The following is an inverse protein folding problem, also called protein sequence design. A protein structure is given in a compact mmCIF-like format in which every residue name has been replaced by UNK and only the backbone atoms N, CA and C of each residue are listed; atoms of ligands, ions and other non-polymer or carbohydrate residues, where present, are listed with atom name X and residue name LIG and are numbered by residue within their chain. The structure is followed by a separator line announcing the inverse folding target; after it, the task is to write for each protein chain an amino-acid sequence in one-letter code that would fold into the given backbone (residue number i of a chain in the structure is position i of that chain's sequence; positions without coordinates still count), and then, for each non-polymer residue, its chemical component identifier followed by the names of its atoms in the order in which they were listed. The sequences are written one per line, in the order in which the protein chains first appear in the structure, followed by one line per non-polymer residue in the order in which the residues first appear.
data_IF_860477767415
#
_entry.id   IF_860477767415
#
_cell.length_a   1.000
_cell.length_b   1.000
_cell.length_c   1.000
_cell.angle_alpha   90.00
_cell.angle_beta   90.00
_cell.angle_gamma   90.00
#
_symmetry.space_group_name_H-M   'P 1'
#
loop_
_entity.id
_entity.type
_entity.pdbx_description
1 polymer ?
#
# COMPACT_ATOMS: atom_id res chain seq x y z
N UNK A 1 9.28 -2.95 1.50
CA UNK A 1 8.36 -3.63 1.91
C UNK A 1 7.98 -3.84 3.16
N UNK A 2 9.06 -3.63 3.94
CA UNK A 2 9.01 -3.95 5.21
C UNK A 2 8.74 -2.77 6.02
N UNK A 3 9.07 -1.54 5.46
CA UNK A 3 8.79 0.21 5.78
C UNK A 3 6.55 -0.50 5.89
N UNK A 4 6.51 -0.97 4.51
CA UNK A 4 4.72 -0.47 4.12
C UNK A 4 4.47 -1.95 4.88
N UNK A 5 4.97 -2.63 5.59
CA UNK A 5 4.33 -3.24 6.41
C UNK A 5 4.20 -3.59 8.16
N UNK A 6 5.10 -2.75 8.31
CA UNK A 6 5.50 -1.85 9.28
C UNK A 6 4.10 -0.84 9.75
N UNK A 7 3.72 -0.08 9.12
CA UNK A 7 2.27 0.48 9.28
C UNK A 7 1.07 -0.16 9.31
N UNK A 8 1.34 -1.00 9.17
CA UNK A 8 0.33 -2.02 9.61
C UNK A 8 1.04 -3.51 9.85
N UNK A 9 1.00 -3.87 10.57
CA UNK A 9 2.39 -4.71 11.35
C UNK A 9 1.65 -6.48 11.52
N UNK A 10 0.48 -6.39 10.93
CA UNK A 10 -0.73 -7.55 11.20
C UNK A 10 -1.10 -8.23 9.52
N UNK A 11 -0.98 -9.58 9.49
CA UNK A 11 -1.24 -10.27 8.38
C UNK A 11 -2.58 -11.24 8.62
N UNK A 12 -3.71 -11.44 7.77
CA UNK A 12 -4.67 -11.62 7.51
C UNK A 12 -5.42 -12.89 6.58
N UNK A 13 -5.81 -13.66 6.80
CA UNK A 13 -6.67 -14.86 5.48
C UNK A 13 -7.79 -14.19 5.30
N UNK A 14 -8.09 -13.36 5.88
CA UNK A 14 -9.96 -12.59 5.29
C UNK A 14 -9.33 -11.64 4.97
N UNK A 15 -11.26 -11.18 4.20
CA UNK A 15 -11.34 -9.87 3.83
C UNK A 15 -10.97 -9.10 4.65
N UNK A 16 -11.13 -9.22 5.72
CA UNK A 16 -11.06 -7.44 6.60
C UNK A 16 -9.65 -7.59 7.59
N UNK A 17 -9.58 -6.54 8.03
CA UNK A 17 -8.29 -6.71 9.87
C UNK A 17 -9.13 -6.99 10.38
N UNK A 18 -9.64 -7.31 10.93
CA UNK A 18 -10.41 -7.62 12.50
C UNK A 18 -9.33 -8.19 13.64
N UNK A 19 -8.85 -7.45 14.52
CA UNK A 19 -7.76 -7.57 15.54
C UNK A 19 -7.95 -9.08 16.22
N UNK A 20 -6.79 -9.50 16.27
CA UNK A 20 -7.29 -10.82 17.32
C UNK A 20 -7.63 -12.38 15.90
N UNK A 21 -7.29 -11.98 14.73
CA UNK A 21 -8.11 -12.96 13.34
C UNK A 21 -6.56 -12.92 12.51
N UNK A 22 -5.83 -12.24 12.97
CA UNK A 22 -4.33 -12.30 12.17
C UNK A 22 -3.35 -13.40 12.31
N UNK A 23 -2.71 -14.13 11.05
CA UNK A 23 -2.07 -15.39 11.31
C UNK A 23 -0.93 -15.09 11.88
N UNK A 24 -0.48 -13.66 11.57
CA UNK A 24 0.64 -13.35 11.75
C UNK A 24 1.19 -11.81 12.50
N UNK A 25 1.84 -11.65 13.44
CA UNK A 25 2.13 -10.08 13.39
C UNK A 25 3.42 -9.99 14.09
N UNK A 26 3.41 -8.59 14.38
CA UNK A 26 4.78 -7.93 14.77
C UNK A 26 4.72 -6.86 16.43
N UNK A 27 3.54 -6.76 16.42
CA UNK A 27 2.81 -6.28 17.69
C UNK A 27 1.72 -6.82 18.70
N UNK A 28 2.06 -5.74 19.49
CA UNK A 28 0.96 -6.97 20.32
C UNK A 28 -0.60 -6.40 20.32
N UNK A 29 -0.83 -7.11 21.42
CA UNK A 29 -2.48 -7.54 20.76
C UNK A 29 -2.93 -5.79 21.12
N UNK A 30 -4.40 -5.57 20.40
CA UNK A 30 -5.06 -4.35 20.67
C UNK A 30 -5.51 -3.73 22.01
N UNK A 31 -5.14 -2.76 22.59
CA UNK A 31 -5.74 -2.43 23.90
C UNK A 31 -6.77 -2.54 23.88
N UNK A 32 -7.81 -2.47 25.13
CA UNK A 32 -9.39 -2.94 24.94
C UNK A 32 -9.57 -1.67 26.12
N UNK A 33 -8.47 -1.19 26.97
CA UNK A 33 -8.96 -0.33 28.02
C UNK A 33 -8.65 1.43 27.48
N UNK A 34 -8.64 1.55 26.00
CA UNK A 34 -8.03 2.84 25.67
C UNK A 34 -8.42 2.91 24.09
N UNK A 35 -8.78 3.60 23.26
CA UNK A 35 -9.11 4.53 22.15
C UNK A 35 -7.02 3.81 21.23
N UNK A 36 -7.55 2.49 20.59
CA UNK A 36 -6.47 2.18 19.71
C UNK A 36 -6.72 2.71 18.16
N UNK A 37 -5.77 3.25 17.77
CA UNK A 37 -5.98 3.99 16.05
C UNK A 37 -4.71 2.66 15.20
N UNK A 38 -5.54 2.76 14.09
CA UNK A 38 -4.61 2.29 12.99
C UNK A 38 -3.01 2.82 13.21
N UNK A 39 -3.22 4.39 13.19
CA UNK A 39 -2.18 5.10 13.65
C UNK A 39 -0.83 4.82 14.59
N UNK A 40 -1.90 3.91 16.04
CA UNK A 40 -0.90 3.90 17.09
C UNK A 40 -0.40 2.31 16.76
N UNK A 41 -0.81 1.73 15.84
CA UNK A 41 -0.27 0.13 15.75
C UNK A 41 0.65 0.01 14.91
N UNK A 42 1.39 1.64 14.07
CA UNK A 42 2.36 1.55 13.27
C UNK A 42 3.53 1.48 13.96
N UNK A 43 4.52 0.37 13.77
CA UNK A 43 5.88 0.09 13.83
C UNK A 43 7.06 1.13 13.04
N UNK A 44 7.62 2.41 14.01
CA UNK A 44 8.83 2.78 13.55
C UNK A 44 9.83 2.21 13.18
N UNK A 45 10.58 2.15 11.77
CA UNK A 45 11.95 0.72 11.69
C UNK A 45 13.09 2.36 12.21
N UNK A 46 14.34 1.42 12.30
CA UNK A 46 15.56 2.31 12.23
C UNK A 46 15.62 2.42 11.24
N UNK A 47 17.04 3.50 11.07
CA UNK A 47 17.51 4.25 9.12
C UNK A 47 18.25 3.22 8.48
N UNK A 48 18.69 2.46 9.35
CA UNK A 48 19.02 1.01 8.63
C UNK A 48 18.60 0.16 7.96
N UNK A 49 17.06 0.11 8.52
CA UNK A 49 16.29 -0.92 7.77
C UNK A 49 14.76 -0.34 6.74
N UNK A 50 14.65 1.00 7.23
CA UNK A 50 13.77 2.00 6.94
C UNK A 50 14.03 3.54 6.85
N UNK A 51 13.07 4.36 6.65
CA UNK A 51 12.98 5.48 6.58
C UNK A 51 12.59 6.02 8.19
N UNK A 52 13.43 6.74 9.52
CA UNK A 52 13.12 6.79 10.49
C UNK A 52 12.56 8.28 10.71
N UNK A 53 11.77 8.09 12.15
CA UNK A 53 11.47 9.11 12.79
C UNK A 53 10.17 10.13 12.57
N UNK A 54 9.31 9.78 11.28
CA UNK A 54 8.47 10.07 11.36
C UNK A 54 6.95 8.74 11.16
N UNK A 55 6.41 8.80 12.14
CA UNK A 55 4.84 8.23 12.03
C UNK A 55 4.52 8.59 10.32
N UNK A 56 4.51 7.28 9.46
CA UNK A 56 3.76 7.68 8.46
C UNK A 56 4.63 8.53 7.26
N UNK A 57 5.93 7.84 7.03
CA UNK A 57 6.77 7.83 5.99
C UNK A 57 6.43 6.86 4.40
N UNK A 58 5.51 6.49 4.85
CA UNK A 58 4.85 5.20 4.18
C UNK A 58 4.91 5.95 2.62
N UNK A 59 3.80 6.84 2.30
CA UNK A 59 4.09 7.87 1.14
C UNK A 59 5.44 7.28 0.41
N UNK A 60 6.61 7.70 0.98
CA UNK A 60 7.87 7.79 0.63
C UNK A 60 8.10 6.11 0.13
N UNK A 61 8.41 5.65 0.90
CA UNK A 61 8.39 3.99 1.07
C UNK A 61 7.53 3.62 -0.21
N UNK A 62 6.66 4.01 -0.50
CA UNK A 62 5.55 3.31 -1.55
C UNK A 62 6.59 3.91 -2.74
N UNK A 63 6.56 4.87 -2.86
CA UNK A 63 7.37 5.28 -3.68
C UNK A 63 8.37 4.73 -4.37
N UNK A 64 9.33 4.50 -3.44
CA UNK A 64 10.54 3.77 -3.48
C UNK A 64 10.02 1.89 -3.62
N UNK A 65 9.26 1.40 -3.48
CA UNK A 65 8.60 -0.17 -3.58
C UNK A 65 8.48 -0.08 -4.54
N UNK A 66 7.42 0.59 -5.59
CA UNK A 66 6.84 0.60 -6.60
C UNK A 66 7.48 0.94 -7.57
N UNK A 67 8.60 1.47 -7.49
CA UNK A 67 9.57 2.20 -8.56
C UNK A 67 10.99 1.16 -8.76
N UNK A 68 11.23 0.53 -8.13
CA UNK A 68 12.56 -0.56 -7.92
C UNK A 68 11.53 -1.62 -8.19
N UNK A 69 10.36 -1.75 -7.32
CA UNK A 69 9.82 -3.51 -8.27
C UNK A 69 9.26 -3.75 -9.54
N UNK A 70 9.33 -2.16 -10.45
CA UNK A 70 8.78 -1.86 -11.45
C UNK A 70 10.17 -2.15 -12.36
N UNK A 71 11.52 -1.39 -11.90
CA UNK A 71 12.53 -2.18 -12.78
C UNK A 71 13.13 -3.15 -12.58
N UNK A 72 12.60 -4.06 -11.20
CA UNK A 72 12.71 -5.48 -11.28
C UNK A 72 12.72 -6.32 -11.82
N UNK A 73 10.92 -6.05 -12.03
CA UNK A 73 9.94 -6.78 -12.88
C UNK A 73 10.70 -6.59 -14.70
N UNK A 74 10.99 -5.56 -14.76
CA UNK A 74 11.48 -5.39 -15.82
C UNK A 74 13.20 -6.25 -16.56
N UNK A 75 14.21 -6.22 -15.54
CA UNK A 75 14.84 -6.89 -15.39
C UNK A 75 14.47 -8.24 -15.66
N UNK A 76 13.72 -9.03 -14.48
CA UNK A 76 12.90 -10.00 -14.84
C UNK A 76 12.20 -10.51 -16.13
N UNK A 77 11.45 -9.51 -16.60
CA UNK A 77 11.35 -9.45 -17.83
C UNK A 77 12.69 -10.39 -18.58
N UNK A 78 13.47 -9.12 -18.86
CA UNK A 78 14.62 -9.57 -19.51
C UNK A 78 15.30 -10.88 -19.24
N UNK A 79 15.69 -11.12 -17.81
CA UNK A 79 15.69 -12.41 -17.13
C UNK A 79 15.23 -13.29 -17.88
N UNK A 80 13.66 -13.52 -18.18
CA UNK A 80 12.94 -14.80 -18.50
C UNK A 80 13.14 -14.79 -20.25
N UNK A 81 13.65 -14.01 -21.08
CA UNK A 81 13.55 -13.76 -22.42
C UNK A 81 14.86 -14.35 -22.51
N UNK A 82 16.01 -13.98 -21.87
CA UNK A 82 17.16 -14.55 -21.69
C UNK A 82 17.39 -15.86 -21.37
N UNK A 83 17.09 -16.71 -20.84
CA UNK A 83 16.99 -17.93 -20.29
C UNK A 83 15.60 -19.03 -21.31
N UNK A 84 15.26 -19.01 -21.80
CA UNK A 84 14.69 -19.14 -22.58
C UNK A 84 15.09 -19.29 -24.46
N UNK A 85 15.62 -17.84 -24.47
CA UNK A 85 16.24 -17.91 -26.38
C UNK A 85 17.41 -18.52 -26.06
N UNK A 86 18.01 -19.02 -25.09
CA UNK A 86 19.21 -19.83 -24.99
C UNK A 86 19.30 -21.25 -24.51
N UNK A 87 17.83 -21.42 -24.13
CA UNK A 87 17.88 -22.87 -23.67
C UNK A 87 18.62 -23.35 -22.13
N UNK A 88 18.37 -22.02 -21.55
CA UNK A 88 19.13 -22.28 -20.03
C UNK A 88 18.27 -22.40 -18.77
N UNK A 89 16.77 -22.52 -19.22
CA UNK A 89 15.76 -22.66 -18.66
C UNK A 89 15.37 -23.54 -18.20
N UNK A 90 16.13 -24.77 -18.92
CA UNK A 90 16.71 -26.62 -18.55
C UNK A 90 17.03 -26.65 -17.65
N UNK A 91 18.31 -26.06 -17.08
CA UNK A 91 19.61 -26.15 -15.91
C UNK A 91 18.27 -25.96 -14.82
N UNK A 92 17.72 -25.24 -14.60
CA UNK A 92 16.68 -24.54 -13.45
C UNK A 92 15.42 -25.40 -13.35
N UNK A 93 14.60 -25.76 -14.59
CA UNK A 93 12.93 -26.54 -14.44
C UNK A 93 13.76 -28.48 -14.07
N UNK A 94 13.22 -28.73 -13.26
CA UNK A 94 13.27 -30.14 -13.02
C UNK A 94 12.45 -31.02 -13.56
N UNK A 95 13.16 -31.84 -14.78
CA UNK A 95 12.64 -32.44 -15.57
C UNK A 95 12.31 -34.16 -15.30
N UNK A 96 12.92 -34.52 -14.38
CA UNK A 96 12.96 -35.78 -13.67
C UNK A 96 12.39 -35.91 -12.55
N UNK A 97 12.01 -37.02 -11.63
CA UNK A 97 11.54 -36.93 -10.69
C UNK A 97 12.57 -37.35 -9.88
N UNK A 98 13.94 -37.77 -10.09
CA UNK A 98 15.37 -38.29 -9.35
C UNK A 98 15.90 -36.53 -8.83
N UNK A 99 15.51 -35.35 -9.10
CA UNK A 99 15.57 -34.49 -8.52
C UNK A 99 15.28 -34.59 -6.99
N UNK A 100 14.35 -34.93 -6.77
CA UNK A 100 13.63 -35.18 -5.35
C UNK A 100 14.79 -35.73 -4.50
N UNK A 101 14.85 -37.36 -4.86
CA UNK A 101 15.91 -38.11 -3.79
C UNK A 101 17.51 -37.71 -4.15
N UNK A 102 18.01 -36.35 -5.27
CA UNK A 102 19.07 -35.75 -5.13
C UNK A 102 19.41 -34.52 -4.32
N UNK A 103 18.18 -33.86 -4.35
CA UNK A 103 18.06 -32.53 -3.29
C UNK A 103 18.11 -32.92 -1.90
N UNK A 104 17.38 -34.04 -1.45
CA UNK A 104 17.63 -34.66 0.00
C UNK A 104 18.95 -34.94 0.11
N UNK A 105 19.52 -35.78 -0.61
CA UNK A 105 20.74 -36.40 -0.65
C UNK A 105 22.21 -34.81 -0.58
N UNK A 106 21.81 -34.04 -1.24
CA UNK A 106 22.96 -32.68 -1.18
C UNK A 106 22.11 -32.33 -0.34
N UNK A 107 21.40 -31.93 0.46
CA UNK A 107 20.52 -31.20 1.77
C UNK A 107 21.66 -32.08 3.04
N UNK A 108 21.38 -33.50 2.73
CA UNK A 108 22.10 -34.07 3.91
C UNK A 108 23.81 -34.28 3.82
N UNK A 109 24.26 -34.03 2.93
CA UNK A 109 25.57 -33.05 2.56
C UNK A 109 26.02 -32.14 3.17
N UNK A 110 25.60 -31.24 2.64
CA UNK A 110 25.41 -29.77 3.09
C UNK A 110 25.01 -29.99 4.63
N UNK A 111 24.38 -30.04 4.88
CA UNK A 111 24.35 -30.32 6.24
C UNK A 111 25.05 -30.83 7.32
N UNK A 112 26.01 -32.03 6.77
CA UNK A 112 27.13 -32.81 7.05
C UNK A 112 28.34 -31.67 6.75
N UNK A 113 28.29 -30.92 6.31
CA UNK A 113 29.37 -30.03 6.36
C UNK A 113 30.50 -30.23 5.04
N UNK A 114 29.89 -31.38 4.34
CA UNK A 114 30.77 -31.88 2.82
C UNK A 114 29.74 -31.21 1.69
N UNK A 115 30.54 -29.79 1.63
CA UNK A 115 30.51 -29.25 0.27
C UNK A 115 31.05 -30.01 -1.05
N UNK A 116 30.47 -30.69 -2.00
CA UNK A 116 31.02 -31.06 -3.55
C UNK A 116 31.72 -29.51 -3.83
N UNK A 117 32.92 -30.12 -4.36
CA UNK A 117 33.96 -29.30 -5.06
C UNK A 117 33.51 -29.33 -6.44
N UNK A 118 32.62 -30.27 -7.19
CA UNK A 118 32.25 -30.55 -8.34
C UNK A 118 31.53 -29.25 -9.18
N UNK A 119 32.60 -28.97 -10.61
CA UNK A 119 31.66 -28.13 -11.46
C UNK A 119 29.91 -27.78 -11.06
N UNK A 120 29.35 -27.24 -10.02
CA UNK A 120 28.30 -26.93 -9.87
C UNK A 120 28.02 -25.95 -10.10
N UNK A 121 28.67 -25.15 -10.75
CA UNK A 121 28.16 -23.60 -11.91
C UNK A 121 27.97 -24.87 -13.17
N UNK A 122 28.61 -25.50 -13.84
CA UNK A 122 27.60 -25.64 -15.10
C UNK A 122 26.92 -26.52 -15.26
N UNK A 123 26.52 -27.74 -14.11
CA UNK A 123 25.17 -28.45 -13.79
C UNK A 123 24.88 -28.52 -12.18
N UNK A 124 23.58 -27.46 -12.04
CA UNK A 124 23.24 -28.00 -10.97
C UNK A 124 22.44 -29.08 -10.22
N UNK A 125 23.21 -29.50 -8.78
CA UNK A 125 22.53 -30.31 -8.02
C UNK A 125 21.18 -30.01 -8.21
N UNK A 126 20.31 -31.39 -7.21
CA UNK A 126 18.84 -31.43 -7.22
C UNK A 126 18.80 -30.32 -6.38
N UNK A 127 19.61 -30.42 -5.08
CA UNK A 127 18.84 -29.21 -4.48
C UNK A 127 18.43 -27.58 -4.85
N UNK A 128 19.86 -27.10 -5.65
CA UNK A 128 20.33 -25.86 -6.32
C UNK A 128 19.31 -25.72 -7.20
N UNK A 129 18.74 -27.08 -8.29
CA UNK A 129 17.62 -27.16 -9.37
C UNK A 129 16.40 -26.52 -8.92
N UNK A 130 15.84 -27.22 -8.17
CA UNK A 130 14.38 -27.39 -7.02
C UNK A 130 14.43 -26.00 -6.15
N UNK A 131 15.74 -25.35 -5.98
CA UNK A 131 15.56 -23.69 -4.79
C UNK A 131 15.54 -22.72 -5.88
N UNK A 132 16.21 -22.92 -7.12
CA UNK A 132 16.18 -21.82 -8.09
C UNK A 132 15.02 -22.19 -9.02
N UNK A 133 14.24 -23.34 -9.12
CA UNK A 133 12.99 -23.20 -9.57
C UNK A 133 11.82 -22.88 -8.92
N UNK A 134 11.52 -22.83 -7.33
CA UNK A 134 10.56 -22.19 -6.59
C UNK A 134 11.33 -20.28 -7.10
N UNK A 135 12.54 -20.20 -6.60
CA UNK A 135 12.90 -18.78 -6.74
C UNK A 135 12.30 -18.27 -8.28
N UNK A 136 12.64 -18.65 -9.04
CA UNK A 136 12.28 -17.95 -10.31
C UNK A 136 11.20 -18.20 -11.08
N UNK A 137 10.31 -19.25 -11.08
CA UNK A 137 9.07 -19.63 -11.43
C UNK A 137 7.52 -19.76 -10.72
N UNK A 138 8.21 -19.36 -9.21
CA UNK A 138 6.91 -19.71 -8.13
C UNK A 138 7.12 -18.52 -7.33
N UNK A 139 8.08 -18.52 -6.59
CA UNK A 139 8.06 -17.05 -5.89
C UNK A 139 8.07 -15.71 -6.64
N UNK A 140 8.96 -15.61 -7.40
CA UNK A 140 9.14 -13.94 -8.04
C UNK A 140 7.58 -13.62 -9.31
N UNK A 141 6.89 -14.64 -9.94
CA UNK A 141 6.09 -14.49 -10.23
C UNK A 141 4.90 -14.11 -9.05
N UNK A 142 4.50 -15.25 -8.37
CA UNK A 142 3.19 -14.88 -7.27
C UNK A 142 3.86 -13.48 -6.10
N UNK A 143 4.91 -13.60 -6.20
CA UNK A 143 5.35 -11.63 -5.29
C UNK A 143 4.78 -10.58 -6.83
N UNK A 144 5.06 -10.85 -7.96
CA UNK A 144 4.47 -9.68 -8.55
C UNK A 144 2.43 -9.91 -8.90
N UNK A 145 2.59 -11.15 -8.90
CA UNK A 145 1.28 -11.31 -9.01
C UNK A 145 -0.18 -10.47 -7.88
N UNK A 146 0.63 -10.88 -6.68
CA UNK A 146 0.20 -10.59 -5.09
C UNK A 146 0.80 -9.13 -4.79
N UNK A 147 1.59 -8.60 -5.47
CA UNK A 147 1.85 -7.47 -5.66
C UNK A 147 1.02 -6.18 -6.12
N UNK A 148 0.74 -6.71 -7.54
CA UNK A 148 -0.47 -6.11 -8.33
C UNK A 148 -1.77 -6.32 -7.59
N UNK A 149 -2.60 -7.31 -7.30
CA UNK A 149 -3.43 -8.04 -6.24
C UNK A 149 -3.39 -6.84 -5.10
N UNK A 150 -2.76 -6.63 -4.24
CA UNK A 150 -2.63 -5.77 -3.00
C UNK A 150 -3.23 -4.11 -3.49
N UNK A 151 -2.99 -3.79 -4.61
CA UNK A 151 -3.61 -2.92 -4.97
C UNK A 151 -5.51 -2.60 -5.21
N UNK A 152 -5.87 -1.97 -4.79
CA UNK A 152 -7.80 -2.29 -4.69
C UNK A 152 -8.09 -2.60 -5.44
N UNK A 153 -7.52 -1.11 -6.85
CA UNK A 153 -7.90 -1.77 -7.91
C UNK A 153 -8.39 -2.57 -8.95
N UNK A 154 -7.34 -3.53 -8.58
CA UNK A 154 -7.29 -5.41 -9.19
C UNK A 154 -8.19 -5.76 -8.09
N UNK A 155 -8.14 -6.01 -6.71
CA UNK A 155 -9.17 -6.77 -6.16
C UNK A 155 -10.29 -6.87 -5.92
N UNK A 156 -10.81 -5.49 -6.01
CA UNK A 156 -12.03 -5.34 -6.16
C UNK A 156 -12.97 -5.59 -7.73
N UNK A 157 -12.11 -5.91 -8.84
CA UNK A 157 -12.61 -5.68 -10.17
C UNK A 157 -12.61 -7.66 -10.98
N UNK A 158 -12.38 -8.38 -10.11
CA UNK A 158 -11.87 -9.74 -10.46
C UNK A 158 -12.98 -10.34 -9.93
N UNK A 159 -13.97 -10.09 -9.87
CA UNK A 159 -15.57 -11.07 -9.05
C UNK A 159 -14.92 -11.99 -8.25
N UNK A 160 -15.01 -13.42 -8.43
CA UNK A 160 -15.06 -14.33 -7.51
C UNK A 160 -14.03 -14.93 -7.14
N UNK A 161 -12.77 -14.55 -8.43
CA UNK A 161 -11.17 -14.46 -7.71
C UNK A 161 -10.69 -13.51 -6.83
N UNK A 162 -11.47 -12.02 -7.04
CA UNK A 162 -11.27 -11.19 -5.69
C UNK A 162 -11.75 -11.47 -4.41
N UNK A 163 -12.58 -12.36 -4.07
CA UNK A 163 -13.25 -12.41 -2.99
C UNK A 163 -12.39 -13.63 -2.50
N UNK A 164 -11.93 -14.69 -3.09
CA UNK A 164 -10.57 -15.39 -2.18
C UNK A 164 -9.05 -14.86 -2.08
N UNK A 165 -8.82 -14.00 -3.78
CA UNK A 165 -7.45 -13.45 -3.63
C UNK A 165 -7.65 -12.09 -3.25
N UNK A 166 -8.17 -11.37 -1.94
CA UNK A 166 -8.57 -10.34 -1.48
C UNK A 166 -7.20 -9.78 -1.08
N UNK A 167 -7.61 -8.11 -0.94
CA UNK A 167 -5.93 -7.50 -0.55
C UNK A 167 -5.37 -8.29 0.40
N UNK A 168 -6.08 -8.71 1.60
CA UNK A 168 -5.63 -9.15 2.83
C UNK A 168 -4.96 -10.49 2.60
N UNK A 169 -5.34 -11.71 1.74
CA UNK A 169 -4.88 -12.74 1.22
C UNK A 169 -3.53 -12.30 0.46
N UNK A 170 -3.57 -11.22 -0.35
CA UNK A 170 -2.55 -11.25 -1.45
C UNK A 170 -1.45 -10.77 -0.84
N UNK A 171 -2.19 -10.12 0.78
CA UNK A 171 -0.68 -9.35 1.10
C UNK A 171 -0.05 -10.62 2.25
N UNK A 172 -0.90 -11.49 2.84
CA UNK A 172 -0.40 -12.82 3.20
C UNK A 172 0.86 -13.50 2.44
N UNK A 173 0.19 -13.61 1.04
CA UNK A 173 1.10 -14.40 0.56
C UNK A 173 2.37 -13.63 -0.07
N UNK A 174 2.46 -12.50 -0.47
CA UNK A 174 3.48 -12.00 -0.46
C UNK A 174 4.43 -11.39 0.29
N UNK A 175 4.37 -11.64 1.90
CA UNK A 175 4.74 -11.57 2.44
C UNK A 175 5.34 -13.09 2.58
N UNK A 176 4.90 -13.97 2.40
CA UNK A 176 5.43 -15.71 2.23
C UNK A 176 6.41 -15.41 1.16
N UNK A 177 6.15 -14.78 0.12
CA UNK A 177 7.24 -14.65 -0.58
C UNK A 177 8.60 -13.65 -0.50
N UNK A 178 8.34 -12.86 0.09
CA UNK A 178 9.25 -11.80 0.70
C UNK A 178 10.08 -13.06 1.46
N UNK A 179 9.76 -13.98 2.76
CA UNK A 179 9.87 -14.45 3.73
C UNK A 179 11.01 -15.38 2.69
N UNK A 180 10.47 -16.14 1.44
CA UNK A 180 11.41 -16.92 0.86
C UNK A 180 12.39 -16.22 0.44
N UNK A 181 12.05 -15.20 -0.31
CA UNK A 181 13.61 -14.41 -1.15
C UNK A 181 14.46 -14.25 0.13
N UNK A 182 14.06 -13.78 1.59
CA UNK A 182 15.14 -13.22 2.38
C UNK A 182 15.98 -14.69 3.16
N UNK A 183 15.25 -15.76 3.00
CA UNK A 183 15.70 -16.87 3.16
C UNK A 183 16.40 -17.23 2.17
N UNK A 184 16.57 -16.94 0.95
CA UNK A 184 17.30 -17.75 -0.08
C UNK A 184 18.75 -16.76 0.01
N UNK A 185 18.31 -15.30 0.19
CA UNK A 185 19.65 -14.70 -0.01
C UNK A 185 20.40 -14.55 0.81
N UNK A 186 20.00 -15.31 2.04
CA UNK A 186 20.73 -15.38 3.01
C UNK A 186 21.44 -17.13 2.96
N UNK A 187 20.62 -18.20 2.71
CA UNK A 187 21.33 -19.24 2.45
C UNK A 187 21.98 -19.13 1.21
N UNK A 188 21.77 -18.50 0.04
CA UNK A 188 22.67 -18.57 -1.10
C UNK A 188 24.15 -17.89 -1.16
N UNK A 189 23.55 -16.71 -0.19
CA UNK A 189 25.02 -16.29 -0.04
C UNK A 189 25.65 -16.65 1.19
N UNK A 190 25.33 -17.62 2.18
CA UNK A 190 26.44 -18.48 3.32
C UNK A 190 26.77 -19.56 2.03
N UNK A 191 26.21 -20.34 1.27
CA UNK A 191 26.58 -21.54 0.65
C UNK A 191 27.49 -20.76 -0.27
N UNK A 192 27.58 -19.46 -1.23
CA UNK A 192 28.69 -18.69 -1.91
C UNK A 192 30.03 -18.63 -1.66
N UNK A 193 30.16 -18.45 -0.10
CA UNK A 193 31.10 -18.25 0.79
C UNK A 193 31.31 -19.32 1.09
N UNK A 194 31.14 -20.97 1.62
CA UNK A 194 31.75 -21.84 2.06
C UNK A 194 31.83 -22.90 1.25
N UNK A 195 31.58 -22.94 0.16
CA UNK A 195 31.79 -23.51 -1.05
C UNK A 195 33.03 -23.30 -1.97
N UNK A 196 33.09 -22.06 -1.76
CA UNK A 196 34.61 -21.53 -2.26
C UNK A 196 34.00 -19.54 -2.82
N UNK A 197 34.43 -18.73 -2.11
CA UNK A 197 33.88 -17.61 -2.92
C UNK A 197 34.82 -17.10 -3.88
N UNK A 198 36.36 -17.61 -3.92
CA UNK A 198 37.16 -17.39 -5.22
C UNK A 198 36.03 -17.57 -6.37
N UNK A 199 36.34 -18.87 -6.72
CA UNK A 199 35.77 -19.83 -7.84
C UNK A 199 34.23 -19.54 -7.96
N UNK A 200 33.56 -19.44 -6.89
CA UNK A 200 32.21 -18.62 -7.08
C UNK A 200 31.71 -17.21 -7.76
N UNK A 201 32.92 -16.40 -7.15
CA UNK A 201 32.70 -15.10 -7.87
C UNK A 201 33.71 -14.90 -9.01
N UNK A 202 34.31 -15.49 -9.71
CA UNK A 202 34.69 -15.75 -10.59
C UNK A 202 33.66 -16.35 -11.47
N UNK A 203 33.19 -17.38 -11.41
CA UNK A 203 31.67 -17.92 -12.47
C UNK A 203 30.68 -17.07 -12.36
N UNK A 204 30.40 -16.13 -11.45
CA UNK A 204 29.54 -15.39 -11.47
C UNK A 204 29.41 -14.32 -12.42
N UNK A 205 30.95 -13.14 -11.94
CA UNK A 205 31.67 -11.71 -12.15
C UNK A 205 32.22 -11.98 -13.74
N UNK A 206 33.24 -13.10 -13.60
CA UNK A 206 34.05 -12.64 -14.42
C UNK A 206 33.63 -13.77 -15.58
N UNK A 207 32.76 -14.74 -15.21
CA UNK A 207 32.87 -16.01 -16.35
C UNK A 207 34.06 -16.99 -16.56
N UNK A 208 35.08 -17.20 -15.90
CA UNK A 208 36.21 -17.81 -15.67
C UNK A 208 36.53 -18.92 -14.77
N UNK A 209 37.13 -20.02 -15.01
CA UNK A 209 37.38 -20.41 -14.19
C UNK A 209 38.94 -21.15 -14.25
N UNK A 210 39.64 -19.95 -13.93
CA UNK A 210 41.72 -19.77 -14.21
C UNK A 210 42.26 -20.58 -12.55
N UNK A 211 41.37 -19.98 -11.99
CA UNK A 211 41.70 -19.89 -10.15
C UNK A 211 42.64 -18.62 -10.08
N UNK A 212 41.94 -17.49 -10.77
CA UNK A 212 42.41 -16.05 -9.88
C UNK A 212 41.45 -15.33 -9.79
N UNK A 213 41.61 -13.96 -8.77
CA UNK A 213 40.71 -13.33 -7.93
C UNK A 213 39.54 -12.51 -9.09
N UNK A 214 40.11 -12.11 -10.51
CA UNK A 214 39.71 -11.27 -11.63
C UNK A 214 37.87 -11.38 -10.95
N UNK A 215 36.94 -12.21 -10.68
CA UNK A 215 35.56 -12.56 -10.26
C UNK A 215 35.40 -11.41 -9.03
N UNK A 216 36.14 -11.83 -7.88
CA UNK A 216 36.10 -11.35 -6.67
C UNK A 216 36.17 -9.77 -6.68
N UNK A 217 37.61 -9.47 -7.21
CA UNK A 217 37.79 -7.87 -7.48
C UNK A 217 36.30 -6.85 -8.52
N UNK A 218 35.34 -8.05 -9.05
CA UNK A 218 34.66 -7.20 -9.44
C UNK A 218 33.09 -6.98 -8.55
N UNK A 219 32.87 -7.94 -7.85
CA UNK A 219 32.12 -8.85 -6.83
C UNK A 219 32.60 -7.85 -5.79
N UNK A 220 33.62 -7.60 -4.71
CA UNK A 220 33.92 -6.52 -4.23
C UNK A 220 33.23 -5.10 -3.54
N UNK A 221 33.70 -4.23 -4.95
CA UNK A 221 33.25 -2.94 -5.58
C UNK A 221 31.70 -2.79 -5.27
N UNK A 222 31.38 -3.86 -6.39
CA UNK A 222 29.77 -4.12 -6.29
C UNK A 222 28.74 -4.37 -4.71
N UNK A 223 29.82 -4.83 -4.32
CA UNK A 223 29.12 -5.06 -3.23
C UNK A 223 29.10 -3.81 -1.69
N UNK A 224 30.05 -3.24 -1.76
CA UNK A 224 30.91 -1.86 -1.00
C UNK A 224 29.61 -0.76 -1.79
N UNK A 225 29.31 -0.91 -3.23
CA UNK A 225 28.81 0.03 -3.42
C UNK A 225 26.80 -0.05 -3.08
N UNK A 226 26.86 -1.47 -3.21
CA UNK A 226 25.56 -2.01 -2.79
C UNK A 226 25.00 -1.50 -0.98
N UNK A 227 25.84 -1.39 -0.47
CA UNK A 227 26.12 -1.04 1.15
C UNK A 227 25.96 0.17 1.14
N UNK A 228 26.78 0.83 0.82
CA UNK A 228 26.79 2.29 0.72
C UNK A 228 25.26 3.16 -0.02
N UNK A 229 24.78 2.76 -0.86
CA UNK A 229 24.10 2.64 -1.81
C UNK A 229 22.58 2.48 -0.33
N UNK A 230 22.71 1.72 0.12
CA UNK A 230 21.38 0.82 1.26
C UNK A 230 21.27 1.73 2.08
N UNK A 231 22.81 2.56 2.77
CA UNK A 231 22.88 3.40 3.80
C UNK A 231 22.71 4.04 3.76
N UNK A 232 22.66 5.14 2.51
CA UNK A 232 22.26 6.31 2.39
C UNK A 232 21.02 6.59 1.47
N UNK A 233 20.06 5.27 1.27
CA UNK A 233 19.05 5.63 0.90
C UNK A 233 17.75 6.42 1.88
N UNK A 234 17.73 6.40 3.01
CA UNK A 234 17.38 6.67 3.80
C UNK A 234 17.35 8.37 4.30
N UNK A 235 18.57 8.67 4.34
CA UNK A 235 18.68 9.79 4.89
C UNK A 235 18.95 10.70 3.43
N UNK A 236 18.89 10.10 2.40
CA UNK A 236 18.82 10.84 0.87
C UNK A 236 17.47 11.27 0.71
N UNK A 237 16.60 10.12 0.94
CA UNK A 237 15.01 10.23 1.34
C UNK A 237 14.33 11.34 1.66
N UNK A 238 14.69 11.36 3.48
CA UNK A 238 14.25 12.95 4.31
C UNK A 238 14.51 13.77 3.23
N UNK A 239 15.98 13.99 3.27
CA UNK A 239 16.64 15.50 2.57
C UNK A 239 15.95 15.66 1.50
N UNK A 240 15.65 14.73 0.27
CA UNK A 240 15.26 15.14 -0.56
C UNK A 240 13.76 14.44 -1.10
N UNK A 241 12.86 14.43 -0.61
CA UNK A 241 11.43 13.59 -0.33
C UNK A 241 10.61 13.72 -1.66
N UNK A 242 10.79 15.38 -2.17
CA UNK A 242 9.90 15.42 -3.25
C UNK A 242 10.63 15.06 -4.53
N UNK A 243 11.79 14.80 -4.48
CA UNK A 243 12.51 14.54 -5.37
C UNK A 243 12.09 13.05 -5.64
N UNK A 244 11.99 12.09 -4.69
CA UNK A 244 11.86 11.03 -4.51
C UNK A 244 10.17 10.44 -5.18
N UNK A 245 9.69 11.38 -4.29
CA UNK A 245 8.45 11.50 -5.00
C UNK A 245 7.94 11.68 -6.77
N UNK A 246 8.48 12.87 -7.21
CA UNK A 246 8.55 13.28 -8.34
C UNK A 246 9.14 12.06 -9.38
N UNK A 247 10.43 11.48 -9.17
CA UNK A 247 11.22 10.89 -9.65
C UNK A 247 10.22 9.31 -9.62
N UNK A 248 9.57 8.64 -8.59
CA UNK A 248 8.85 7.55 -8.42
C UNK A 248 7.03 7.80 -9.49
N UNK A 249 6.73 9.07 -9.76
CA UNK A 249 5.72 9.57 -10.40
C UNK A 249 5.90 9.28 -11.91
N UNK A 250 7.33 9.77 -12.08
CA UNK A 250 7.72 9.64 -13.75
C UNK A 250 7.43 8.06 -14.20
N UNK A 251 8.38 6.88 -13.17
CA UNK A 251 8.45 6.04 -13.44
C UNK A 251 7.05 5.17 -13.59
N UNK A 252 6.24 5.27 -12.37
CA UNK A 252 5.16 4.46 -12.02
C UNK A 252 3.83 5.29 -12.21
N UNK A 253 3.92 6.45 -12.44
CA UNK A 253 2.20 7.46 -12.56
C UNK A 253 1.64 7.06 -13.22
N UNK A 254 1.73 6.77 -14.51
CA UNK A 254 0.98 6.33 -16.18
C UNK A 254 0.00 4.93 -15.80
N UNK A 255 0.95 4.09 -14.81
CA UNK A 255 0.25 2.99 -14.36
C UNK A 255 -0.92 3.24 -13.46
N UNK A 256 -1.17 4.07 -12.98
CA UNK A 256 -2.78 4.45 -12.18
C UNK A 256 -3.77 4.65 -13.21
N UNK A 257 -3.38 5.31 -14.59
CA UNK A 257 -4.34 5.31 -15.59
C UNK A 257 -5.29 4.19 -16.05
N UNK A 258 -4.46 2.88 -16.13
CA UNK A 258 -4.90 1.48 -16.39
C UNK A 258 -5.83 1.25 -15.27
N UNK A 259 -5.79 1.33 -14.25
CA UNK A 259 -6.39 1.25 -13.02
C UNK A 259 -8.06 1.93 -12.79
N UNK A 260 -8.25 3.14 -13.62
CA UNK A 260 -9.29 3.88 -13.76
C UNK A 260 -9.98 3.87 -14.67
N UNK A 261 -9.48 2.79 -15.78
CA UNK A 261 -10.09 2.79 -16.75
C UNK A 261 -11.36 1.62 -17.06
N UNK A 262 -11.36 0.76 -15.92
CA UNK A 262 -12.37 -0.25 -15.61
C UNK A 262 -12.98 0.14 -14.10
N UNK A 263 -13.93 0.46 -14.06
CA UNK A 263 -14.54 0.80 -12.52
C UNK A 263 -15.66 0.22 -12.24
N UNK A 264 -15.50 -1.42 -11.82
CA UNK A 264 -16.68 -2.75 -11.00
C UNK A 264 -16.31 -2.54 -9.74
N UNK A 265 -17.57 -2.33 -9.43
CA UNK A 265 -17.52 -2.38 -7.39
C UNK A 265 -18.18 -3.78 -7.32
N UNK A 266 -17.49 -4.57 -5.45
CA UNK A 266 -17.92 -5.47 -5.65
C UNK A 266 -19.13 -5.91 -4.71
N UNK A 267 -20.29 -6.45 -5.37
CA UNK A 267 -21.46 -6.48 -4.38
C UNK A 267 -21.29 -7.06 -3.28
N UNK A 268 -21.29 -6.29 -2.21
CA UNK A 268 -21.35 -6.83 -1.20
C UNK A 268 -22.10 -6.44 -0.31
N UNK A 269 -23.11 -7.67 0.86
CA UNK A 269 -24.21 -7.24 1.60
C UNK A 269 -23.66 -7.54 3.09
N UNK A 270 -24.84 -7.66 4.29
CA UNK A 270 -24.29 -7.17 5.26
C UNK A 270 -23.76 -8.29 6.14
N UNK A 271 -23.91 -9.43 5.46
CA UNK A 271 -22.90 -10.06 6.15
C UNK A 271 -21.48 -10.18 5.77
N UNK A 272 -21.39 -9.61 4.78
CA UNK A 272 -19.85 -8.75 4.37
C UNK A 272 -19.46 -7.98 5.62
N UNK A 273 -19.75 -7.06 6.23
CA UNK A 273 -19.64 -5.74 7.40
C UNK A 273 -19.01 -6.56 8.48
N UNK A 274 -17.40 -5.62 8.56
CA UNK A 274 -16.48 -6.03 9.22
C UNK A 274 -16.79 -6.10 10.77
N UNK A 275 -16.67 -7.15 11.52
CA UNK A 275 -17.01 -6.70 12.84
C UNK A 275 -15.74 -5.72 14.25
N UNK A 276 -14.97 -5.65 13.20
CA UNK A 276 -14.04 -4.12 13.36
C UNK A 276 -13.74 -3.29 12.14
N UNK A 277 -13.75 -2.16 12.58
CA UNK A 277 -13.29 -1.15 11.68
C UNK A 277 -12.58 -0.27 12.09
N UNK A 278 -11.14 -0.21 11.92
CA UNK A 278 -10.09 0.57 12.16
C UNK A 278 -10.41 2.08 12.52
N UNK A 279 -10.22 2.66 13.42
CA UNK A 279 -10.44 4.20 12.97
C UNK A 279 -9.00 4.62 13.25
N UNK A 280 -8.75 5.52 12.32
CA UNK A 280 -7.45 6.19 11.92
C UNK A 280 -7.74 7.92 11.91
N UNK A 281 -6.53 8.26 12.03
CA UNK A 281 -6.66 9.76 11.96
C UNK A 281 -6.69 10.50 13.52
N UNK A 282 -6.29 11.80 13.56
CA UNK A 282 -6.33 12.54 14.81
C UNK A 282 -7.82 13.06 14.98
N UNK A 283 -8.72 12.75 16.00
CA UNK A 283 -9.98 13.44 16.45
C UNK A 283 -9.99 14.89 16.77
N UNK A 284 -10.97 15.86 16.14
CA UNK A 284 -10.59 17.50 16.58
C UNK A 284 -10.37 17.32 17.99
N UNK A 285 -9.60 18.22 18.96
CA UNK A 285 -9.66 18.68 19.89
C UNK A 285 -10.13 19.87 20.41
N UNK A 286 -10.44 20.53 19.54
CA UNK A 286 -11.30 21.82 19.75
C UNK A 286 -12.59 21.86 20.82
N UNK A 287 -12.75 22.96 21.39
CA UNK A 287 -13.55 23.22 22.12
C UNK A 287 -15.05 23.36 21.33
N UNK A 288 -14.53 23.82 20.46
CA UNK A 288 -16.01 23.88 19.33
C UNK A 288 -16.46 22.64 18.77
N UNK A 289 -15.31 21.70 18.76
CA UNK A 289 -15.83 20.49 18.19
C UNK A 289 -16.39 19.79 19.60
N UNK A 290 -15.82 19.92 21.00
CA UNK A 290 -16.42 19.16 21.86
C UNK A 290 -17.95 19.71 22.20
N UNK A 291 -18.28 21.01 22.28
CA UNK A 291 -19.53 21.46 22.40
C UNK A 291 -20.63 21.15 21.17
N UNK A 292 -20.22 20.66 20.18
CA UNK A 292 -21.01 20.42 18.83
C UNK A 292 -21.21 18.37 19.17
N UNK A 293 -20.00 17.78 19.99
CA UNK A 293 -20.40 16.32 20.46
C UNK A 293 -21.82 16.36 21.46
N UNK A 294 -20.77 17.44 22.56
CA UNK A 294 -21.82 17.37 23.70
C UNK A 294 -23.36 18.05 23.23
N UNK A 295 -23.77 18.62 22.65
CA UNK A 295 -24.85 18.88 21.57
C UNK A 295 -25.42 18.08 20.87
N UNK A 296 -25.11 16.83 20.51
CA UNK A 296 -25.46 15.77 19.56
C UNK A 296 -25.45 16.57 17.95
N UNK A 297 -24.32 17.61 17.87
CA UNK A 297 -24.42 17.87 16.81
C UNK A 297 -25.71 18.79 16.09
N UNK A 298 -26.37 19.36 17.00
CA UNK A 298 -27.35 20.58 17.04
C UNK A 298 -27.29 21.66 16.53
N UNK A 299 -26.27 21.98 16.66
CA UNK A 299 -25.59 23.53 16.09
C UNK A 299 -24.73 23.61 15.18
N UNK A 300 -24.52 21.86 14.49
CA UNK A 300 -23.53 21.92 13.21
C UNK A 300 -24.12 22.21 12.21
N UNK A 301 -23.16 23.30 11.10
CA UNK A 301 -23.22 23.21 10.39
C UNK A 301 -22.09 23.15 8.83
N UNK A 302 -22.81 22.83 8.10
CA UNK A 302 -21.46 22.63 6.51
C UNK A 302 -21.18 23.74 5.97
N UNK A 303 -20.78 24.13 5.77
CA UNK A 303 -20.59 25.27 4.86
C UNK A 303 -20.41 25.11 3.76
N UNK A 304 -21.26 25.28 2.11
CA UNK A 304 -20.46 24.64 0.71
C UNK A 304 -20.38 26.06 0.30
N UNK A 305 -19.59 26.56 -0.43
CA UNK A 305 -19.64 27.55 -1.14
C UNK A 305 -17.95 27.77 -2.21
N UNK A 306 -17.05 28.69 -2.59
CA UNK A 306 -16.29 28.75 -3.94
C UNK A 306 -17.03 29.24 -4.92
N UNK A 307 -16.69 28.54 -6.03
CA UNK A 307 -17.04 28.47 -7.41
C UNK A 307 -18.70 28.39 -7.71
N UNK A 308 -19.73 28.64 -6.70
CA UNK A 308 -20.91 28.03 -7.40
C UNK A 308 -21.77 28.91 -6.98
N UNK A 309 -23.33 28.75 -8.24
CA UNK A 309 -24.03 29.83 -7.84
C UNK A 309 -24.78 30.37 -6.92
N UNK A 310 -24.88 29.21 -6.10
CA UNK A 310 -25.88 29.27 -4.29
C UNK A 310 -25.12 28.76 -3.40
N UNK A 311 -24.37 29.55 -3.14
CA UNK A 311 -23.94 29.08 -1.55
C UNK A 311 -24.47 28.92 -0.39
N UNK A 312 -24.35 27.85 0.42
CA UNK A 312 -25.29 27.69 1.37
C UNK A 312 -24.54 27.13 2.57
N UNK A 313 -25.33 27.35 3.52
CA UNK A 313 -25.16 26.63 4.49
C UNK A 313 -26.50 24.94 5.51
N UNK A 314 -25.63 24.18 5.85
CA UNK A 314 -26.77 22.96 5.74
C UNK A 314 -26.49 22.96 7.10
N UNK A 315 -27.76 22.47 8.11
CA UNK A 315 -27.79 21.63 9.34
C UNK A 315 -27.78 20.06 9.12
N UNK A 316 -27.49 19.15 10.29
CA UNK A 316 -27.32 18.20 9.92
C UNK A 316 -28.36 17.66 9.62
N UNK A 317 -29.68 18.36 10.15
CA UNK A 317 -31.25 17.97 10.32
C UNK A 317 -31.50 18.37 8.96
N UNK A 318 -31.27 19.24 8.32
CA UNK A 318 -31.58 19.38 6.65
C UNK A 318 -30.72 18.57 6.20
N UNK A 319 -29.43 17.70 5.97
CA UNK A 319 -29.01 17.08 5.18
C UNK A 319 -29.53 15.64 5.61
N UNK A 320 -30.42 15.14 6.44
CA UNK A 320 -30.99 13.76 6.91
C UNK A 320 -31.98 13.99 6.20
N UNK A 321 -32.89 15.18 6.02
CA UNK A 321 -34.22 15.45 5.15
C UNK A 321 -34.19 15.25 3.90
N UNK A 322 -33.15 15.08 2.73
CA UNK A 322 -31.98 15.24 1.74
C UNK A 322 -32.73 13.50 1.41
N UNK A 323 -32.55 13.19 0.26
CA UNK A 323 -32.48 11.78 -0.70
C UNK A 323 -31.06 11.40 0.30
N UNK A 324 -31.51 9.66 1.17
CA UNK A 324 -30.36 8.96 1.48
C UNK A 324 -30.13 7.79 1.08
N UNK A 325 -28.79 7.61 0.08
CA UNK A 325 -28.75 6.63 -0.11
C UNK A 325 -27.57 5.92 1.02
N UNK A 326 -27.69 4.53 0.73
CA UNK A 326 -27.08 3.24 1.64
C UNK A 326 -26.26 2.63 0.35
N UNK A 327 -24.98 1.77 1.00
CA UNK A 327 -24.07 1.19 0.42
C UNK A 327 -23.36 0.74 0.82
N UNK A 328 -22.40 -0.81 1.00
CA UNK A 328 -21.83 -1.37 1.35
C UNK A 328 -20.51 -1.48 0.60
N UNK A 329 -19.43 -0.90 1.09
CA UNK A 329 -18.64 -0.54 0.24
C UNK A 329 -17.43 -0.91 1.43
N UNK A 330 -15.64 -1.66 0.73
CA UNK A 330 -14.68 -1.61 1.28
C UNK A 330 -14.02 -0.66 1.52
N UNK A 331 -13.39 -0.62 2.75
CA UNK A 331 -12.66 0.74 3.07
C UNK A 331 -11.31 -0.13 3.08
N UNK A 332 -10.25 0.45 1.78
CA UNK A 332 -8.85 0.10 1.67
C UNK A 332 -8.08 1.41 2.53
N UNK A 333 -7.29 1.20 3.22
CA UNK A 333 -6.48 2.25 3.91
C UNK A 333 -5.39 2.50 3.36
N UNK A 334 -4.48 3.48 2.82
CA UNK A 334 -3.09 3.28 2.43
C UNK A 334 -2.13 2.73 3.22
N UNK A 335 -2.55 2.43 4.98
CA UNK A 335 -1.30 1.42 5.71
C UNK A 335 -1.42 -0.14 5.57
N UNK A 336 -2.45 -0.50 4.69
CA UNK A 336 -2.37 -1.79 4.25
C UNK A 336 -3.49 -2.55 4.95
N UNK A 337 -4.58 -1.60 6.07
CA UNK A 337 -5.35 -2.89 6.50
C UNK A 337 -6.83 -2.11 5.39
N UNK A 338 -8.04 -3.32 5.70
CA UNK A 338 -9.05 -3.20 5.09
C UNK A 338 -10.38 -3.29 5.98
N UNK A 339 -11.39 -2.53 5.70
CA UNK A 339 -12.77 -3.03 6.40
C UNK A 339 -13.56 -3.02 5.88
N UNK A 340 -14.97 -3.57 5.88
CA UNK A 340 -16.27 -3.97 4.89
C UNK A 340 -17.00 -2.86 5.95
N UNK A 341 -18.24 -1.66 5.77
CA UNK A 341 -19.09 -1.12 6.44
C UNK A 341 -20.44 -0.59 5.33
N UNK A 342 -21.58 -0.65 6.28
CA UNK A 342 -22.21 -0.60 5.29
C UNK A 342 -22.76 1.49 6.11
N UNK A 343 -22.73 2.36 4.79
CA UNK A 343 -22.32 3.66 4.67
C UNK A 343 -23.79 4.19 4.87
N UNK A 344 -24.75 5.51 5.29
CA UNK A 344 -25.88 5.94 5.10
C UNK A 344 -25.53 7.29 4.58
N UNK A 345 -25.76 8.36 3.61
CA UNK A 345 -25.79 9.43 3.78
C UNK A 345 -25.98 10.31 2.25
N UNK A 346 -25.86 11.21 2.14
CA UNK A 346 -26.39 12.22 1.20
C UNK A 346 -25.30 11.84 -0.17
N UNK A 347 -25.87 11.57 -1.31
CA UNK A 347 -25.22 11.58 -2.16
C UNK A 347 -24.45 13.22 -2.71
N UNK A 348 -23.32 13.20 -3.26
CA UNK A 348 -22.53 14.20 -3.61
C UNK A 348 -22.95 15.09 -4.86
N UNK A 349 -23.74 14.37 -5.19
CA UNK A 349 -24.58 14.70 -6.69
C UNK A 349 -25.13 15.66 -6.35
N UNK A 350 -26.21 14.90 -5.53
CA UNK A 350 -27.69 15.86 -5.27
C UNK A 350 -27.32 16.91 -4.17
N UNK A 351 -26.34 17.10 -3.48
CA UNK A 351 -25.96 18.54 -2.88
C UNK A 351 -25.52 19.25 -3.93
N UNK A 352 -24.56 18.69 -4.69
CA UNK A 352 -24.39 19.97 -6.01
C UNK A 352 -25.16 20.33 -7.08
N UNK A 353 -26.32 19.53 -7.34
CA UNK A 353 -27.48 19.90 -7.59
C UNK A 353 -28.19 21.33 -6.84
N UNK A 354 -28.27 21.52 -5.79
CA UNK A 354 -28.89 22.26 -4.80
C UNK A 354 -27.75 23.94 -5.12
N UNK A 355 -26.59 23.74 -4.81
CA UNK A 355 -24.94 24.80 -4.81
C UNK A 355 -24.69 24.96 -5.93
N UNK A 356 -25.14 24.17 -7.76
CA UNK A 356 -24.80 24.42 -8.79
C UNK A 356 -23.18 25.19 -8.77
N UNK A 357 -22.33 24.41 -9.05
CA UNK A 357 -20.56 24.26 -8.99
C UNK A 357 -20.79 25.19 -10.39
N UNK A 358 -20.38 26.42 -10.59
CA UNK A 358 -20.02 26.96 -11.84
C UNK A 358 -19.37 26.27 -12.64
N UNK A 359 -19.08 26.61 -13.84
CA UNK A 359 -18.16 26.08 -15.11
C UNK A 359 -16.79 26.13 -15.29
N UNK A 360 -16.47 27.19 -14.01
CA UNK A 360 -15.12 27.18 -13.74
C UNK A 360 -14.63 26.49 -12.45
N UNK A 361 -15.60 26.02 -12.29
CA UNK A 361 -15.21 24.57 -10.82
C UNK A 361 -14.71 23.81 -11.01
N UNK A 362 -13.57 23.24 -11.02
CA UNK A 362 -12.63 21.92 -11.45
C UNK A 362 -12.84 20.80 -10.04
N UNK A 363 -12.79 21.44 -9.01
CA UNK A 363 -12.23 20.76 -7.79
C UNK A 363 -13.19 21.29 -6.77
N UNK A 364 -13.11 19.99 -5.43
CA UNK A 364 -13.67 20.44 -4.53
C UNK A 364 -12.90 20.25 -3.05
N UNK A 365 -12.90 21.19 -2.66
CA UNK A 365 -11.92 20.89 -1.55
C UNK A 365 -12.90 20.72 -0.30
N UNK A 366 -12.19 19.85 0.64
CA UNK A 366 -13.23 19.29 1.63
C UNK A 366 -11.97 19.74 2.96
N UNK A 367 -12.34 21.06 3.94
CA UNK A 367 -11.59 20.57 5.00
C UNK A 367 -12.70 20.38 6.44
N UNK A 368 -11.56 20.00 7.34
CA UNK A 368 -11.98 18.80 8.42
C UNK A 368 -12.26 20.12 9.67
N UNK A 369 -12.74 19.60 10.55
CA UNK A 369 -12.84 20.28 12.38
C UNK A 369 -11.40 19.93 12.80
N UNK A 370 -10.80 18.75 12.39
CA UNK A 370 -9.49 18.34 13.00
C UNK A 370 -8.55 19.18 12.18
N UNK A 371 -7.46 19.31 13.04
CA UNK A 371 -6.05 20.05 12.77
C UNK A 371 -5.47 18.85 12.29
N UNK A 372 -4.05 19.43 11.33
CA UNK A 372 -3.08 18.09 10.96
C UNK A 372 -2.27 18.28 12.08
N UNK A 373 -0.83 17.38 11.96
CA UNK A 373 0.16 16.97 12.76
C UNK A 373 0.58 18.70 12.85
N UNK A 374 0.94 19.24 12.18
CA UNK A 374 1.35 20.66 12.22
C UNK A 374 0.85 22.18 13.04
N UNK A 375 -0.99 22.07 13.51
CA UNK A 375 -1.76 22.54 13.50
C UNK A 375 -2.28 23.49 12.66
N UNK A 376 -1.98 23.22 11.50
CA UNK A 376 -2.84 23.50 10.27
C UNK A 376 -3.76 22.90 10.12
N UNK A 377 -5.20 23.09 9.68
CA UNK A 377 -6.11 22.59 9.19
C UNK A 377 -6.34 21.39 8.20
N UNK A 378 -6.63 20.38 9.06
CA UNK A 378 -6.66 19.32 7.51
C UNK A 378 -7.78 19.45 5.87
N UNK A 379 -7.44 18.98 5.33
CA UNK A 379 -7.82 19.30 4.15
C UNK A 379 -7.64 18.49 3.16
N UNK A 380 -8.45 17.88 2.29
CA UNK A 380 -8.26 17.29 0.78
C UNK A 380 -9.10 17.58 -0.70
N UNK A 381 -8.43 17.44 -1.40
CA UNK A 381 -8.87 18.21 -3.21
C UNK A 381 -9.27 16.74 -3.88
N UNK A 382 -10.30 17.24 -4.49
CA UNK A 382 -10.95 15.91 -5.33
C UNK A 382 -11.66 16.89 -6.54
N UNK A 383 -11.33 16.08 -7.97
CA UNK A 383 -11.51 16.06 -8.75
C UNK A 383 -13.42 15.86 -9.02
N UNK A 384 -14.48 17.27 -9.45
CA UNK A 384 -15.69 17.28 -10.08
C UNK A 384 -16.30 15.65 -10.53
N UNK A 385 -15.47 14.88 -11.34
CA UNK A 385 -15.95 14.10 -11.67
C UNK A 385 -16.04 12.96 -10.58
N UNK A 386 -14.99 12.67 -9.24
CA UNK A 386 -15.17 12.16 -8.64
C UNK A 386 -16.13 11.87 -7.25
N UNK A 387 -16.81 13.45 -7.24
CA UNK A 387 -17.58 14.30 -6.51
C UNK A 387 -19.19 13.52 -6.98
N UNK A 388 -19.11 13.37 -8.71
CA UNK A 388 -20.26 12.84 -9.46
C UNK A 388 -20.20 11.45 -9.19
N UNK A 389 -19.50 10.80 -8.99
CA UNK A 389 -19.02 9.35 -8.84
C UNK A 389 -20.63 8.63 -8.19
N UNK A 390 -21.17 7.65 -8.59
CA UNK A 390 -22.31 7.11 -7.88
C UNK A 390 -22.43 6.80 -6.51
N UNK A 391 -21.13 6.35 -6.02
CA UNK A 391 -21.07 5.60 -4.78
C UNK A 391 -20.53 6.78 -4.08
N UNK A 392 -20.42 8.29 -4.15
CA UNK A 392 -19.90 9.46 -3.18
C UNK A 392 -20.86 10.03 -2.80
N UNK A 393 -20.74 10.05 -1.27
CA UNK A 393 -21.55 10.35 -0.54
C UNK A 393 -21.14 11.00 1.00
N UNK A 394 -21.46 11.97 1.17
CA UNK A 394 -21.68 12.68 2.47
C UNK A 394 -22.39 11.85 3.55
N UNK A 395 -21.28 10.56 4.28
CA UNK A 395 -22.22 9.80 5.36
C UNK A 395 -21.99 10.39 6.32
N UNK A 396 -23.62 10.23 6.81
CA UNK A 396 -23.48 10.79 8.44
C UNK A 396 -23.99 9.29 9.20
N UNK A 397 -24.21 7.95 8.53
CA UNK A 397 -24.34 6.70 9.05
C UNK A 397 -23.55 5.49 9.29
N UNK A 398 -22.94 5.00 9.84
CA UNK A 398 -22.68 3.76 10.02
C UNK A 398 -22.99 2.62 10.26
N UNK A 399 -23.04 1.42 9.52
CA UNK A 399 -23.88 0.16 9.84
C UNK A 399 -24.98 0.54 10.90
N UNK A 400 -26.10 1.18 9.82
CA UNK A 400 -27.28 1.70 10.31
C UNK A 400 -27.41 2.23 11.74
N UNK A 401 -26.50 2.58 12.22
CA UNK A 401 -26.10 3.99 13.32
C UNK A 401 -26.03 4.97 12.57
N UNK A 402 -26.29 6.30 13.77
CA UNK A 402 -25.51 7.39 13.69
C UNK A 402 -23.70 7.19 13.34
N UNK A 403 -23.33 7.88 13.04
CA UNK A 403 -21.95 8.01 12.47
C UNK A 403 -21.34 8.14 13.74
N UNK A 404 -20.59 7.25 14.18
CA UNK A 404 -19.43 7.15 15.35
C UNK A 404 -18.26 8.85 15.43
N UNK A 405 -18.04 8.87 16.52
CA UNK A 405 -17.23 10.07 16.66
C UNK A 405 -16.15 10.24 15.84
N UNK A 406 -15.48 9.12 16.40
CA UNK A 406 -14.01 8.07 15.79
C UNK A 406 -14.20 8.11 14.79
N UNK A 407 -14.84 7.31 13.86
CA UNK A 407 -15.10 7.25 12.23
C UNK A 407 -15.37 9.10 11.49
N UNK A 408 -15.59 10.05 12.24
CA UNK A 408 -16.10 11.62 11.43
C UNK A 408 -16.98 11.64 11.52
N UNK A 409 -17.77 11.74 12.77
CA UNK A 409 -19.22 11.95 13.03
C UNK A 409 -19.15 14.00 13.50
N UNK A 410 -20.25 14.43 12.64
CA UNK A 410 -21.13 14.49 12.26
C UNK A 410 -21.17 14.07 11.02
N UNK A 411 -19.88 14.21 9.52
CA UNK A 411 -20.07 13.98 8.46
C UNK A 411 -18.87 13.65 8.46
N UNK A 412 -19.16 12.60 7.05
CA UNK A 412 -17.63 12.41 6.32
C UNK A 412 -18.15 12.09 4.67
N UNK A 413 -16.52 12.57 4.25
CA UNK A 413 -16.65 12.00 2.66
C UNK A 413 -16.57 10.62 2.94
N UNK A 414 -17.26 10.03 1.69
CA UNK A 414 -17.24 8.51 1.39
C UNK A 414 -17.20 8.47 -0.54
N UNK A 415 -15.55 8.51 -0.92
CA UNK A 415 -15.38 8.58 -2.16
C UNK A 415 -14.41 6.99 -2.74
N UNK A 416 -15.77 5.88 -3.34
CA UNK A 416 -15.49 4.66 -3.21
C UNK A 416 -14.22 4.23 -4.33
N UNK A 417 -13.96 4.90 -5.03
CA UNK A 417 -12.90 5.47 -6.36
C UNK A 417 -11.53 5.55 -5.40
N UNK A 418 -12.14 6.23 -4.66
CA UNK A 418 -9.94 6.77 -3.97
C UNK A 418 -9.66 6.15 -2.72
N UNK A 419 -8.40 5.84 -2.24
CA UNK A 419 -7.64 5.44 -1.27
C UNK A 419 -8.61 6.27 0.21
N UNK A 420 -8.79 4.93 1.37
CA UNK A 420 -9.30 5.73 2.73
C UNK A 420 -8.67 7.15 3.21
N UNK A 421 -7.68 7.46 2.58
CA UNK A 421 -6.86 8.73 3.00
C UNK A 421 -7.37 10.03 2.89
N UNK A 422 -7.85 10.11 1.19
CA UNK A 422 -8.53 11.02 0.28
C UNK A 422 -10.36 10.72 1.16
N UNK A 423 -10.64 10.11 2.10
CA UNK A 423 -12.12 10.26 2.68
C UNK A 423 -12.42 11.10 3.53
N UNK A 424 -12.04 12.62 3.72
CA UNK A 424 -11.86 13.57 4.57
C UNK A 424 -13.19 13.41 5.80
N UNK A 425 -12.99 13.36 6.88
CA UNK A 425 -13.76 12.92 8.49
C UNK A 425 -14.11 14.41 8.87
N UNK A 426 -15.09 14.35 10.11
CA UNK A 426 -15.34 15.66 10.63
C UNK A 426 -15.60 16.98 9.62
N UNK A 427 -16.28 16.45 8.37
CA UNK A 427 -15.88 17.70 7.46
C UNK A 427 -16.78 18.97 7.91
N UNK A 428 -15.85 20.33 7.60
CA UNK A 428 -16.53 21.54 8.24
C UNK A 428 -17.27 22.24 7.25
N UNK A 429 -16.59 22.47 6.01
CA UNK A 429 -16.53 23.55 4.83
C UNK A 429 -15.95 22.72 3.52
N UNK A 430 -17.09 22.44 2.48
CA UNK A 430 -15.91 22.34 1.16
C UNK A 430 -16.49 23.70 0.29
N UNK A 431 -15.15 23.71 -0.56
CA UNK A 431 -15.41 24.50 -1.43
C UNK A 431 -14.87 24.12 -2.99
N UNK A 432 -15.68 24.78 -3.99
CA UNK A 432 -15.62 24.99 -4.90
C UNK A 432 -14.43 25.62 -5.57
N UNK A 433 -13.59 24.87 -7.02
CA UNK A 433 -12.58 26.28 -6.53
C UNK A 433 -11.93 25.71 -7.79
N UNK A 434 -11.32 26.34 -8.96
CA UNK A 434 -10.88 26.22 -10.13
C UNK A 434 -9.54 25.62 -10.17
N UNK A 435 -8.69 25.22 -9.18
CA UNK A 435 -7.05 24.87 -9.00
C UNK A 435 -6.96 25.02 -7.59
N UNK A 436 -6.06 24.06 -7.10
CA UNK A 436 -5.56 24.16 -5.92
C UNK A 436 -3.72 24.27 -5.94
N UNK A 437 -3.18 25.29 -6.86
CA UNK A 437 -1.91 25.45 -6.38
C UNK A 437 -1.73 26.38 -5.23
N UNK A 438 -1.96 26.82 -4.86
CA UNK A 438 -2.24 28.03 -3.62
C UNK A 438 -2.73 27.77 -2.72
N UNK A 439 -3.34 25.97 -2.62
CA UNK A 439 -3.75 25.51 -1.11
C UNK A 439 -2.80 24.75 -0.40
N UNK A 440 -2.11 25.06 0.67
CA UNK A 440 -0.88 24.67 1.06
C UNK A 440 0.32 24.36 0.71
N UNK A 441 0.78 23.18 0.47
CA UNK A 441 2.14 23.21 -0.53
C UNK A 441 1.24 22.97 -1.69
N UNK A 442 0.28 23.04 -2.49
CA UNK A 442 0.01 22.58 -3.60
C UNK A 442 0.08 21.61 -4.29
N UNK A 443 -0.10 20.32 -3.43
CA UNK A 443 -0.07 18.98 -3.66
C UNK A 443 -1.11 18.46 -3.87
N UNK A 444 -2.73 18.98 -3.51
CA UNK A 444 -4.06 18.60 -3.49
C UNK A 444 -4.50 17.77 -2.22
N UNK A 445 -3.72 17.95 -1.13
CA UNK A 445 -4.18 17.35 -0.13
C UNK A 445 -3.31 17.60 1.17
N UNK A 446 -3.69 17.55 2.56
CA UNK A 446 -2.50 17.81 3.65
C UNK A 446 -1.54 16.32 3.58
N UNK A 447 -2.26 15.49 3.35
CA UNK A 447 -1.35 13.57 3.77
C UNK A 447 -0.43 14.50 2.73
N UNK A 448 -0.87 14.85 0.93
CA UNK A 448 -0.13 14.97 -0.03
C UNK A 448 1.28 16.36 0.38
N UNK A 449 0.78 17.03 1.24
CA UNK A 449 2.13 18.17 1.23
C UNK A 449 3.01 17.76 2.30
N UNK A 450 2.27 16.63 3.10
CA UNK A 450 3.44 16.47 4.49
C UNK A 450 4.14 15.33 4.53
N UNK A 451 2.96 14.12 3.94
CA UNK A 451 3.43 12.59 4.20
C UNK A 451 3.76 11.84 2.37
N UNK A 452 3.48 12.97 1.66
CA UNK A 452 4.21 12.83 0.29
C UNK A 452 3.11 11.64 -0.61
N UNK A 453 2.23 11.48 -0.32
CA UNK A 453 1.25 11.01 -1.12
C UNK A 453 1.17 11.38 -2.68
N UNK A 454 0.54 10.66 -3.30
CA UNK A 454 0.06 10.99 -4.28
C UNK A 454 -1.49 11.58 -4.72
N UNK A 455 -1.29 12.63 -5.14
CA UNK A 455 -3.02 13.28 -5.34
C UNK A 455 -4.24 12.44 -5.76
N UNK A 456 -3.58 11.54 -6.58
CA UNK A 456 -4.91 10.81 -6.77
C UNK A 456 -4.53 9.11 -6.49
N UNK A 457 -5.07 8.53 -5.48
CA UNK A 457 -5.04 7.20 -5.27
C UNK A 457 -6.14 6.00 -5.87
N UNK A 458 -6.96 6.02 -7.24
CA UNK A 458 -7.67 5.32 -7.74
C UNK A 458 -7.79 4.46 -7.28
N UNK A 459 -8.61 3.31 -7.04
CA UNK A 459 -9.33 1.89 -6.71
C UNK A 459 -9.78 1.14 -7.06
#
# INVERSE_FOLDING_TARGET
GIQILADHPRLYWRRDSTPGTEWFRFQHDVPKDRIWTAKDDAVTLPTWLGIPGLRHTIGLARWWHFSMNFLWTLNGIAFYVLIFATDQWQRIVPMTWEVFPNAVSTGIQYASLNFPVDEGWTRYNGLQQLTYFVTVFVAAPVSIVTGILQGPAFSNKLGWLGRVLNRQVARSIHFLSFAWFVLFIVAHGVMVLVTGLRDNTNHMFAGVHDGSWSGFWLFAPAMVLLVVAWLWASPFTIRHARLVQRSGRFLIGWLKGLAEWWDPHAQLTEKDISPHFWPNGTMPASAEYEQLVAGQFADYRLRVGGLVENPQSFSLRALRSMHKQEQITTHFCIQGWSGVAKWGGVPMRDLMALVKPTPQARYAVFYSLADGSDGGRYYDVHKLSNMRHELTILAYEMNGAALPVLHGAPLRLRCENELGFKMVKWIAAIEFVHDFKDLGAGQGGYNEDHEFFGYRMPI
#
